data_IF_351727364561
#
_entry.id   IF_351727364561
#
_cell.length_a   1.000
_cell.length_b   1.000
_cell.length_c   1.000
_cell.angle_alpha   90.00
_cell.angle_beta   90.00
_cell.angle_gamma   90.00
#
_symmetry.space_group_name_H-M   'P 1'
#
loop_
_entity.id
_entity.type
_entity.pdbx_description
1 polymer ?
#
# COMPACT_ATOMS: atom_id res chain seq x y z
N UNK A 1 12.35 -5.62 21.15
CA UNK A 1 13.04 -4.47 20.57
C UNK A 1 11.99 -4.10 19.91
N UNK A 2 12.22 -2.11 19.56
CA UNK A 2 11.56 -1.30 18.62
C UNK A 2 11.14 -2.00 17.78
N UNK A 3 10.06 -2.12 17.31
CA UNK A 3 9.86 -2.70 15.92
C UNK A 3 10.37 -1.49 14.89
N UNK A 4 10.91 -1.81 13.60
CA UNK A 4 11.49 -1.11 13.15
C UNK A 4 10.31 -0.70 12.16
N UNK A 5 10.37 0.91 12.18
CA UNK A 5 9.01 1.88 11.18
C UNK A 5 9.99 2.30 9.51
N UNK A 6 8.78 2.07 8.67
CA UNK A 6 9.19 3.08 7.48
C UNK A 6 8.32 3.95 7.05
N UNK A 7 8.36 5.19 6.50
CA UNK A 7 7.59 5.71 5.54
C UNK A 7 7.69 5.65 4.40
N UNK A 8 6.18 5.09 3.92
CA UNK A 8 5.80 4.98 2.37
C UNK A 8 5.28 6.18 1.98
N UNK A 9 5.80 6.88 1.21
CA UNK A 9 5.47 7.68 0.13
C UNK A 9 4.37 7.14 -1.00
N UNK A 10 3.18 7.75 -1.22
CA UNK A 10 2.23 6.85 -2.14
C UNK A 10 1.55 8.52 -2.72
N UNK A 11 1.68 8.36 -4.06
CA UNK A 11 0.65 9.33 -4.38
C UNK A 11 -1.24 8.94 -4.29
N UNK A 12 -1.74 10.28 -4.00
CA UNK A 12 -2.69 9.37 -3.64
C UNK A 12 -3.79 8.94 -4.48
N UNK A 13 -3.59 8.61 -5.74
CA UNK A 13 -4.42 7.94 -6.84
C UNK A 13 -3.81 6.27 -6.17
N UNK A 14 -2.72 6.39 -5.94
CA UNK A 14 -2.10 4.66 -5.30
C UNK A 14 -2.91 4.30 -3.82
N UNK A 15 -3.11 5.10 -2.65
CA UNK A 15 -3.82 5.01 -1.47
C UNK A 15 -5.14 4.97 -1.67
N UNK A 16 -5.97 5.72 -2.77
CA UNK A 16 -6.89 5.26 -3.29
C UNK A 16 -7.56 4.10 -3.73
N UNK A 17 -6.35 3.41 -4.64
CA UNK A 17 -6.75 2.04 -5.12
C UNK A 17 -6.34 1.18 -4.53
N UNK A 18 -5.35 1.13 -3.25
CA UNK A 18 -5.42 0.28 -1.95
C UNK A 18 -6.56 0.24 -1.68
N UNK A 19 -7.00 1.14 -0.98
CA UNK A 19 -8.40 1.04 -0.29
C UNK A 19 -10.05 1.00 -1.54
N UNK A 20 -9.88 1.17 -2.43
CA UNK A 20 -10.34 0.43 -3.47
C UNK A 20 -10.81 -0.84 -3.29
N UNK A 21 -9.65 -2.14 -3.20
CA UNK A 21 -9.98 -3.05 -3.50
C UNK A 21 -10.44 -3.45 -2.20
N UNK A 22 -11.01 -4.29 -2.18
CA UNK A 22 -11.64 -5.39 -0.71
C UNK A 22 -10.57 -5.98 0.19
N UNK A 23 -9.76 -6.65 -0.90
CA UNK A 23 -9.13 -7.66 -0.14
C UNK A 23 -7.72 -7.39 0.54
N UNK A 24 -7.30 -5.82 0.22
CA UNK A 24 -5.98 -5.17 0.63
C UNK A 24 -7.00 -4.07 1.69
N UNK A 25 -8.37 -3.59 1.93
CA UNK A 25 -9.33 -2.79 2.46
C UNK A 25 -9.29 -4.10 3.76
N UNK A 26 -9.73 -5.29 3.68
CA UNK A 26 -10.01 -5.98 4.90
C UNK A 26 -8.80 -6.70 5.15
N UNK A 27 -7.72 -6.76 4.81
CA UNK A 27 -6.48 -7.60 5.33
C UNK A 27 -5.77 -6.38 5.99
N UNK A 28 -5.34 -5.23 5.62
CA UNK A 28 -5.07 -4.38 5.59
C UNK A 28 -5.14 -3.03 5.87
N UNK A 29 -5.87 -2.60 5.82
CA UNK A 29 -7.18 -1.31 6.18
C UNK A 29 -6.99 -0.82 8.04
N UNK A 30 -5.79 -1.64 8.92
CA UNK A 30 -5.31 -0.96 9.46
C UNK A 30 -3.92 -0.41 9.15
N UNK A 31 -3.39 -0.89 8.70
CA UNK A 31 -1.95 -0.28 8.34
C UNK A 31 -2.68 1.29 7.39
N UNK A 32 -3.51 1.07 6.27
CA UNK A 32 -4.35 2.27 5.62
C UNK A 32 -4.84 3.18 6.53
N UNK A 33 -4.96 2.74 7.61
CA UNK A 33 -5.95 4.38 8.44
C UNK A 33 -4.31 4.89 9.14
N UNK A 34 -3.48 4.89 9.19
CA UNK A 34 -1.98 5.47 9.43
C UNK A 34 -1.64 6.65 8.03
N UNK A 35 -2.43 6.21 7.36
CA UNK A 35 -2.24 7.33 6.06
C UNK A 35 -2.60 8.93 6.12
N UNK A 36 -1.37 9.82 6.05
CA UNK A 36 -1.71 11.39 6.37
C UNK A 36 -0.88 11.87 5.01
N UNK A 37 -1.48 12.85 4.95
CA UNK A 37 -1.54 13.64 3.74
C UNK A 37 -0.18 14.37 4.24
N UNK A 38 1.03 14.50 2.92
CA UNK A 38 2.26 15.25 3.08
C UNK A 38 2.29 15.88 2.22
N UNK A 39 1.72 17.20 1.64
CA UNK A 39 1.94 17.77 0.58
C UNK A 39 0.82 17.24 -0.14
N UNK A 40 1.88 16.62 -1.95
CA UNK A 40 0.99 15.53 -3.08
C UNK A 40 0.75 14.89 -2.56
N UNK A 41 1.98 13.94 -1.69
CA UNK A 41 1.22 12.54 -1.43
C UNK A 41 0.87 12.03 -0.13
N UNK A 42 0.55 11.21 0.17
CA UNK A 42 0.59 10.12 1.36
C UNK A 42 1.29 9.64 1.36
N UNK A 43 1.49 9.47 3.20
CA UNK A 43 2.77 9.15 3.82
C UNK A 43 2.08 7.75 4.53
N UNK A 44 2.38 6.43 4.75
CA UNK A 44 2.34 5.22 5.50
C UNK A 44 3.09 5.32 6.59
N UNK A 45 3.17 5.57 8.08
CA UNK A 45 4.51 4.89 8.94
C UNK A 45 3.44 3.81 9.20
N UNK A 46 4.52 2.63 9.26
CA UNK A 46 4.33 1.86 9.64
C UNK A 46 5.50 0.56 10.01
N UNK A 47 5.17 -0.20 10.57
CA UNK A 47 6.09 -1.25 10.60
C UNK A 47 6.59 -2.30 9.38
N UNK A 48 7.69 -2.04 9.52
CA UNK A 48 8.52 -2.96 8.42
C UNK A 48 7.60 -4.45 8.00
N UNK A 49 7.35 -5.23 9.15
CA UNK A 49 6.21 -6.25 9.09
C UNK A 49 5.10 -5.98 8.77
N UNK A 50 4.54 -5.07 8.65
CA UNK A 50 3.36 -4.62 8.21
C UNK A 50 3.42 -4.11 6.49
N UNK A 51 4.49 -3.55 6.67
CA UNK A 51 4.96 -3.13 5.06
C UNK A 51 5.29 -4.61 4.44
N UNK A 52 5.64 -5.15 4.51
CA UNK A 52 5.75 -6.78 4.11
C UNK A 52 4.44 -7.38 4.00
N UNK A 53 3.72 -7.36 4.84
CA UNK A 53 2.23 -7.68 4.57
C UNK A 53 1.74 -7.05 3.64
N UNK A 54 1.69 -5.70 3.72
CA UNK A 54 0.70 -4.78 2.93
C UNK A 54 1.32 -5.27 1.21
N UNK A 55 2.17 -4.94 0.51
CA UNK A 55 2.93 -5.52 -0.61
C UNK A 55 2.50 -7.11 -0.90
N UNK A 56 2.48 -7.94 -0.17
CA UNK A 56 2.07 -9.78 -0.24
C UNK A 56 0.46 -9.22 -1.11
N UNK A 57 0.15 -8.71 0.07
CA UNK A 57 -1.70 -8.69 -0.59
C UNK A 57 -1.60 -7.64 -1.95
N UNK A 58 -0.98 -6.55 -1.76
CA UNK A 58 -0.98 -5.70 -2.72
C UNK A 58 -0.54 -6.96 -4.53
N UNK A 59 0.40 -7.03 -4.21
CA UNK A 59 0.80 -8.24 -5.23
C UNK A 59 0.16 -9.08 -5.55
N UNK A 60 -0.40 -9.83 -4.90
CA UNK A 60 -1.65 -10.81 -4.90
C UNK A 60 -3.05 -10.62 -5.60
N UNK A 61 -3.19 -9.11 -5.68
CA UNK A 61 -4.51 -8.54 -6.01
C UNK A 61 -4.07 -7.92 -7.07
N UNK A 62 -2.77 -7.25 -7.32
CA UNK A 62 -2.63 -6.59 -8.63
C UNK A 62 -2.38 -8.49 -9.92
N UNK A 63 -2.14 -9.21 -9.32
CA UNK A 63 -1.76 -10.50 -10.40
C UNK A 63 -3.44 -10.95 -10.35
N UNK A 64 -4.43 -10.52 -9.84
CA UNK A 64 -5.47 -11.35 -9.64
C UNK A 64 -6.46 -9.93 -10.42
N UNK A 65 -6.27 -8.64 -10.79
CA UNK A 65 -7.08 -7.80 -10.93
C UNK A 65 -8.05 -7.77 -11.96
N UNK A 66 -9.25 -7.31 -12.51
CA UNK A 66 -10.09 -7.58 -13.19
C UNK A 66 -10.35 -6.50 -14.49
N UNK A 67 -8.71 -6.10 -14.45
CA UNK A 67 -9.12 -5.11 -15.47
C UNK A 67 -7.34 -4.35 -15.15
N UNK A 68 -6.56 -4.32 -16.71
CA UNK A 68 -5.55 -3.70 -16.80
C UNK A 68 -4.72 -2.49 -15.74
N UNK A 69 -6.07 -1.52 -15.70
CA UNK A 69 -5.92 -0.50 -15.68
C UNK A 69 -6.00 -0.94 -13.95
N UNK A 70 -6.35 -1.28 -13.22
CA UNK A 70 -6.23 -2.03 -11.80
C UNK A 70 -5.29 -2.39 -11.42
N UNK A 71 -4.81 -3.64 -12.56
CA UNK A 71 -3.13 -4.44 -12.45
C UNK A 71 -2.23 -3.04 -12.54
N UNK A 72 -1.87 -2.12 -13.17
CA UNK A 72 -1.25 -0.86 -13.13
C UNK A 72 -1.47 -0.13 -11.85
N UNK A 73 -2.55 0.51 -11.60
CA UNK A 73 -2.27 0.93 -10.05
C UNK A 73 -1.82 0.50 -9.06
N UNK A 74 -2.30 -1.21 -8.80
CA UNK A 74 -2.26 -1.94 -7.75
C UNK A 74 -0.61 -2.16 -8.06
N UNK A 75 0.15 -2.31 -9.29
CA UNK A 75 1.49 -2.34 -9.39
C UNK A 75 2.13 -1.22 -9.03
N UNK A 76 1.82 -0.11 -9.07
CA UNK A 76 2.62 1.05 -8.98
C UNK A 76 2.05 1.44 -7.41
N UNK A 77 1.38 0.86 -6.71
CA UNK A 77 1.15 0.88 -5.23
C UNK A 77 2.38 -0.02 -4.54
N UNK A 78 2.44 -0.77 -5.28
CA UNK A 78 3.31 -2.86 -5.04
C UNK A 78 4.88 -1.92 -4.88
N UNK A 79 5.12 -1.10 -5.81
CA UNK A 79 6.81 -0.65 -6.02
C UNK A 79 7.45 0.54 -5.16
N UNK A 80 6.41 1.24 -4.78
CA UNK A 80 6.27 2.49 -3.86
C UNK A 80 6.81 1.86 -2.84
N UNK A 81 5.83 0.72 -2.41
CA UNK A 81 6.00 -0.13 -0.70
C UNK A 81 7.29 -1.20 -1.05
N UNK A 82 7.55 -1.27 -1.96
CA UNK A 82 8.61 -2.50 -2.35
C UNK A 82 10.10 -1.54 -1.75
N UNK A 83 10.20 -0.41 -2.74
CA UNK A 83 11.65 0.69 -2.43
C UNK A 83 11.72 1.09 -0.91
N UNK A 84 10.90 1.26 -0.11
CA UNK A 84 10.78 0.84 1.49
C UNK A 84 11.66 0.41 2.58
N UNK A 85 11.43 -0.84 1.98
CA UNK A 85 11.70 -2.41 3.01
C UNK A 85 12.79 -2.99 2.20
#
# INVERSE_FOLDING_TARGET
MKSERVEIELYPYEIEALKANRMISDMCGQYLKSAKRRGDCVVLDISIHEANDLAGWVAAEANHAKSAEESDLLNSACDAIEVNI
#
